data_IF_709580135544
#
_entry.id   IF_709580135544
#
_cell.length_a   1.000
_cell.length_b   1.000
_cell.length_c   1.000
_cell.angle_alpha   90.00
_cell.angle_beta   90.00
_cell.angle_gamma   90.00
#
_symmetry.space_group_name_H-M   'P 1'
#
loop_
_entity.id
_entity.type
_entity.pdbx_description
1 polymer ?
#
# COMPACT_ATOMS: atom_id res chain seq x y z
N UNK A 1 -2.72 -6.79 -9.05
CA UNK A 1 -1.76 -5.55 -8.51
C UNK A 1 -2.52 -4.80 -7.36
N UNK A 2 -1.69 -4.33 -6.25
CA UNK A 2 -2.06 -4.17 -5.11
C UNK A 2 -2.16 -2.23 -5.10
N UNK A 3 -2.94 -1.47 -4.49
CA UNK A 3 -3.47 -0.05 -4.16
C UNK A 3 -1.88 0.06 -3.94
N UNK A 4 -0.99 0.11 -3.27
CA UNK A 4 -0.01 0.12 -2.93
C UNK A 4 1.18 0.14 -4.33
N UNK A 5 1.37 -1.37 -4.75
CA UNK A 5 2.00 -1.71 -5.88
C UNK A 5 1.67 -0.82 -7.41
N UNK A 6 0.62 -0.04 -7.34
CA UNK A 6 -0.24 0.31 -8.42
C UNK A 6 0.73 1.89 -8.15
N UNK A 7 0.37 2.62 -6.66
CA UNK A 7 0.87 3.98 -6.55
C UNK A 7 2.35 3.88 -6.72
N UNK A 8 2.97 3.13 -6.67
CA UNK A 8 4.73 2.88 -6.69
C UNK A 8 4.89 2.68 -8.01
N UNK A 9 4.07 2.11 -9.03
CA UNK A 9 4.14 1.84 -10.30
C UNK A 9 4.23 3.37 -11.09
N UNK A 10 3.32 4.10 -10.84
CA UNK A 10 2.83 5.62 -11.45
C UNK A 10 3.72 6.15 -10.89
N UNK A 11 4.32 6.24 -9.82
CA UNK A 11 5.59 7.14 -9.22
C UNK A 11 6.95 6.84 -9.52
N UNK A 12 7.38 5.34 -10.13
CA UNK A 12 8.40 5.01 -11.38
C UNK A 12 8.49 5.41 -12.27
N UNK A 13 7.14 5.50 -13.09
CA UNK A 13 7.13 5.78 -14.43
C UNK A 13 7.59 7.80 -14.34
N UNK A 14 6.45 8.50 -13.40
CA UNK A 14 6.74 10.08 -13.18
C UNK A 14 8.68 10.66 -13.42
N UNK A 15 9.27 9.38 -12.32
CA UNK A 15 10.63 9.42 -12.10
C UNK A 15 11.18 9.23 -13.10
N UNK A 16 11.35 8.49 -13.59
CA UNK A 16 11.98 8.06 -15.10
C UNK A 16 11.63 8.90 -16.06
N UNK A 17 10.87 9.57 -15.97
CA UNK A 17 10.36 10.84 -16.93
C UNK A 17 10.26 12.04 -16.80
N UNK A 18 11.18 12.61 -15.65
CA UNK A 18 11.27 13.70 -14.86
C UNK A 18 9.82 14.30 -14.92
N UNK A 19 8.78 13.92 -14.60
CA UNK A 19 7.42 14.19 -14.11
C UNK A 19 7.32 14.02 -12.33
N UNK A 20 6.03 14.56 -12.41
CA UNK A 20 5.73 14.52 -10.71
C UNK A 20 4.59 13.88 -10.95
N UNK A 21 4.27 12.37 -11.16
CA UNK A 21 3.07 11.53 -11.49
C UNK A 21 3.05 11.05 -9.74
N UNK A 22 1.90 11.19 -9.63
CA UNK A 22 0.78 10.72 -8.26
C UNK A 22 -0.54 10.11 -8.34
N UNK A 23 -1.14 9.21 -7.43
CA UNK A 23 -2.30 8.43 -7.10
C UNK A 23 -2.97 9.09 -6.30
N UNK A 24 -3.82 10.13 -6.28
CA UNK A 24 -4.98 10.87 -5.64
C UNK A 24 -5.79 9.83 -5.78
N UNK A 25 -7.12 9.79 -4.47
CA UNK A 25 -8.08 9.27 -4.64
C UNK A 25 -9.55 9.87 -4.04
N UNK A 26 -10.79 9.73 -4.50
CA UNK A 26 -12.03 9.78 -3.51
C UNK A 26 -12.79 9.07 -3.23
N UNK A 27 -14.12 9.32 -2.72
CA UNK A 27 -14.69 8.04 -2.62
C UNK A 27 -15.26 6.92 -3.88
N UNK A 28 -14.97 7.54 -4.45
CA UNK A 28 -15.43 6.76 -5.97
C UNK A 28 -14.03 6.26 -7.12
N UNK A 29 -12.61 7.30 -7.11
CA UNK A 29 -12.21 6.48 -8.15
C UNK A 29 -10.56 6.64 -7.58
N UNK A 30 -9.46 6.47 -8.07
CA UNK A 30 -8.53 6.89 -7.88
C UNK A 30 -8.24 7.50 -9.40
N UNK A 31 -7.47 8.42 -9.40
CA UNK A 31 -6.43 9.53 -9.90
C UNK A 31 -5.50 9.35 -10.04
N UNK A 32 -4.98 9.79 -11.67
CA UNK A 32 -3.31 9.61 -11.89
C UNK A 32 -3.63 11.32 -12.07
N UNK A 33 -2.97 12.33 -11.26
CA UNK A 33 -2.18 13.31 -11.42
C UNK A 33 -0.87 13.84 -11.96
N UNK A 34 -0.45 14.95 -12.54
CA UNK A 34 0.60 15.38 -13.22
C UNK A 34 0.41 16.74 -12.96
N UNK A 35 0.84 17.50 -11.58
CA UNK A 35 1.71 18.70 -11.73
C UNK A 35 0.06 19.72 -11.63
N UNK A 36 -0.77 19.12 -10.70
CA UNK A 36 -2.36 19.25 -10.30
C UNK A 36 -3.28 18.78 -11.51
N UNK A 37 -3.09 18.54 -12.64
CA UNK A 37 -4.11 18.04 -13.57
C UNK A 37 -4.31 16.65 -13.73
N UNK A 38 -5.27 16.20 -13.79
CA UNK A 38 -5.91 14.64 -13.77
C UNK A 38 -5.43 13.88 -15.37
N UNK A 39 -4.83 13.38 -14.98
CA UNK A 39 -4.25 12.42 -16.77
C UNK A 39 -5.46 11.02 -16.50
N UNK A 40 -5.65 10.33 -15.81
CA UNK A 40 -6.44 9.33 -15.85
C UNK A 40 -7.29 9.34 -14.59
N UNK A 41 -9.08 8.66 -14.50
CA UNK A 41 -9.48 7.97 -13.37
C UNK A 41 -9.52 6.08 -13.92
N UNK A 42 -9.91 5.85 -12.67
CA UNK A 42 -9.98 4.32 -12.65
C UNK A 42 -11.12 3.87 -11.04
N UNK A 43 -11.89 3.36 -11.78
CA UNK A 43 -13.13 3.36 -10.80
C UNK A 43 -12.51 2.20 -9.94
N UNK A 44 -13.33 2.51 -8.37
CA UNK A 44 -12.93 1.65 -7.41
C UNK A 44 -13.89 0.49 -7.06
N UNK A 45 -14.96 0.67 -7.65
CA UNK A 45 -15.72 -0.59 -7.49
C UNK A 45 -15.87 -1.30 -8.54
N UNK A 46 -15.90 -0.90 -10.02
CA UNK A 46 -16.01 -1.69 -10.88
C UNK A 46 -14.65 -1.84 -11.71
N UNK A 47 -14.84 -2.96 -12.32
CA UNK A 47 -13.08 -3.40 -12.85
C UNK A 47 -13.80 -3.28 -14.25
N UNK A 48 -12.40 -2.64 -14.80
CA UNK A 48 -11.93 -2.35 -16.12
C UNK A 48 -12.61 -1.30 -16.39
N UNK A 49 -13.35 -0.37 -15.19
CA UNK A 49 -14.06 0.79 -15.68
C UNK A 49 -12.97 2.08 -15.41
N UNK A 50 -12.27 3.03 -16.45
CA UNK A 50 -11.22 3.88 -17.06
C UNK A 50 -11.51 4.68 -17.94
N UNK A 51 -11.32 5.91 -17.13
CA UNK A 51 -11.71 7.21 -17.95
C UNK A 51 -9.93 7.59 -18.38
N UNK A 52 -9.68 8.00 -19.43
CA UNK A 52 -8.51 8.08 -19.92
C UNK A 52 -8.80 9.55 -20.93
N UNK A 53 -9.92 10.18 -21.40
CA UNK A 53 -10.27 11.39 -21.94
C UNK A 53 -9.89 12.36 -21.78
N UNK A 54 -9.08 12.53 -20.94
CA UNK A 54 -8.07 13.90 -20.06
C UNK A 54 -7.33 14.23 -21.33
N UNK A 55 -7.58 15.78 -21.57
CA UNK A 55 -6.24 16.60 -22.48
C UNK A 55 -5.26 15.97 -21.97
N UNK A 56 -4.53 16.48 -20.95
CA UNK A 56 -3.26 16.16 -20.42
C UNK A 56 -2.91 14.69 -20.93
N UNK A 57 -3.56 13.92 -20.82
CA UNK A 57 -2.79 12.63 -21.06
C UNK A 57 -3.08 12.04 -22.53
N UNK A 58 -3.63 12.78 -23.15
CA UNK A 58 -3.93 12.67 -24.66
C UNK A 58 -2.56 13.42 -25.19
N UNK A 59 -2.24 14.46 -24.49
CA UNK A 59 -0.85 15.02 -25.14
C UNK A 59 0.30 14.11 -24.76
N UNK A 60 0.68 13.52 -23.80
CA UNK A 60 1.09 12.70 -22.99
C UNK A 60 2.35 12.02 -24.34
N UNK A 61 3.53 12.22 -24.55
CA UNK A 61 4.77 11.42 -25.21
C UNK A 61 3.71 9.79 -25.34
N UNK A 62 3.92 9.08 -27.05
CA UNK A 62 3.65 7.69 -26.96
C UNK A 62 3.76 7.05 -26.39
N UNK A 63 5.14 6.66 -26.06
CA UNK A 63 5.86 5.75 -24.77
C UNK A 63 5.49 5.87 -23.49
N UNK A 64 5.14 7.49 -22.87
CA UNK A 64 4.84 7.41 -21.64
C UNK A 64 3.34 6.85 -21.76
N UNK A 65 2.68 7.28 -22.30
CA UNK A 65 1.30 7.19 -22.34
C UNK A 65 0.91 5.55 -22.58
N UNK A 66 1.70 5.09 -23.05
CA UNK A 66 1.60 3.13 -23.03
C UNK A 66 2.04 2.66 -22.04
N UNK A 67 3.31 3.60 -21.38
CA UNK A 67 3.34 2.55 -20.00
C UNK A 67 2.45 2.78 -19.02
N UNK A 68 1.83 4.52 -19.00
CA UNK A 68 0.90 4.53 -18.27
C UNK A 68 -0.59 3.49 -18.52
N UNK A 69 -0.82 3.45 -19.49
CA UNK A 69 -2.02 2.85 -19.93
C UNK A 69 -1.45 0.76 -19.66
N UNK A 70 -0.55 0.47 -19.63
CA UNK A 70 -0.26 -0.63 -18.96
C UNK A 70 -0.35 -0.78 -17.50
N UNK A 71 0.22 -0.35 -16.74
CA UNK A 71 -0.33 -0.22 -15.40
C UNK A 71 -1.38 0.00 -15.36
N UNK A 72 -1.98 1.13 -15.71
CA UNK A 72 -3.63 1.73 -15.88
C UNK A 72 -4.47 0.18 -15.68
N UNK A 73 -3.90 -0.29 -16.51
CA UNK A 73 -5.13 -1.54 -17.27
C UNK A 73 -5.22 -3.12 -16.37
N UNK A 74 -3.07 -3.24 -16.34
CA UNK A 74 -3.27 -4.07 -14.70
C UNK A 74 -3.82 -3.68 -13.57
N UNK A 75 -3.93 -2.82 -13.20
CA UNK A 75 -4.83 -2.14 -11.94
C UNK A 75 -6.60 -2.56 -12.06
N UNK A 76 -7.01 -2.03 -13.38
CA UNK A 76 -8.24 -1.63 -12.97
C UNK A 76 -8.92 -3.28 -13.80
N UNK A 77 -8.01 -4.13 -14.19
CA UNK A 77 -8.27 -5.68 -14.56
C UNK A 77 -8.42 -5.96 -13.47
N UNK A 78 -7.09 -6.20 -11.98
CA UNK A 78 -7.09 -6.91 -11.00
C UNK A 78 -8.62 -6.90 -10.60
N UNK A 79 -9.19 -8.15 -10.11
CA UNK A 79 -10.39 -8.27 -8.86
C UNK A 79 -10.30 -7.64 -8.02
N UNK A 80 -11.58 -6.51 -7.80
CA UNK A 80 -11.47 -5.15 -6.35
C UNK A 80 -11.36 -6.19 -5.04
N UNK A 81 -11.11 -7.01 -4.79
CA UNK A 81 -11.01 -7.68 -3.11
C UNK A 81 -9.74 -7.78 -3.45
N UNK A 82 -9.03 -8.07 -4.74
CA UNK A 82 -7.68 -8.96 -4.41
C UNK A 82 -6.65 -7.01 -4.64
N UNK A 83 -7.38 -5.94 -4.73
CA UNK A 83 -6.59 -4.84 -4.71
C UNK A 83 -6.39 -4.28 -4.01
N UNK A 84 -6.94 -4.47 -2.69
CA UNK A 84 -6.58 -3.87 -1.17
C UNK A 84 -5.54 -4.88 -0.63
N UNK A 85 -4.48 -3.60 -0.54
CA UNK A 85 -3.13 -4.31 0.55
C UNK A 85 -3.37 -5.35 1.83
N UNK A 86 -2.62 -6.05 1.89
CA UNK A 86 -2.29 -6.90 2.68
C UNK A 86 -2.23 -6.37 3.61
N UNK A 87 -3.44 -6.25 4.82
CA UNK A 87 -3.30 -5.83 6.37
C UNK A 87 -2.10 -6.35 7.19
N UNK A 88 -1.20 -5.90 7.62
CA UNK A 88 -0.34 -5.89 8.57
C UNK A 88 -0.43 -5.96 9.78
N UNK A 89 -0.06 -6.12 10.40
CA UNK A 89 -0.61 -6.04 12.15
C UNK A 89 0.65 -5.73 12.99
N UNK A 90 1.00 -5.11 14.12
CA UNK A 90 2.18 -5.43 14.45
C UNK A 90 1.25 -6.00 16.21
N UNK A 91 1.77 -6.29 17.35
CA UNK A 91 1.60 -6.91 18.77
C UNK A 91 1.68 -6.04 19.57
N UNK A 92 1.80 -4.72 20.18
CA UNK A 92 2.25 -4.35 21.39
C UNK A 92 1.86 -5.37 22.67
N UNK A 93 3.14 -5.25 23.36
CA UNK A 93 2.86 -6.11 24.70
C UNK A 93 2.22 -4.73 25.32
N UNK A 94 0.75 -4.57 26.25
CA UNK A 94 0.56 -2.86 26.69
C UNK A 94 1.42 -3.16 27.69
N UNK A 95 1.42 -4.47 28.73
CA UNK A 95 1.76 -4.41 30.08
C UNK A 95 3.54 -4.44 30.39
N UNK A 96 4.08 -4.37 29.06
CA UNK A 96 5.66 -4.47 29.19
C UNK A 96 6.22 -3.55 28.20
N UNK A 97 6.65 -2.83 29.37
CA UNK A 97 8.00 -1.51 28.59
C UNK A 97 8.73 -2.03 28.72
N UNK A 98 10.10 -1.35 27.97
CA UNK A 98 11.81 -0.79 28.42
C UNK A 98 11.38 0.13 29.86
N UNK A 99 12.33 -0.06 30.62
CA UNK A 99 12.61 1.05 31.85
C UNK A 99 13.04 2.53 31.62
N UNK A 100 12.95 2.56 29.83
CA UNK A 100 13.24 4.00 29.45
C UNK A 100 11.20 4.62 29.17
N UNK A 101 10.38 3.30 29.28
CA UNK A 101 9.23 3.76 28.27
C UNK A 101 8.66 3.38 27.13
N UNK A 102 9.94 2.72 26.65
CA UNK A 102 9.20 1.77 24.90
C UNK A 102 8.73 1.14 25.11
N UNK A 103 7.76 0.96 24.34
CA UNK A 103 6.61 -0.01 23.96
C UNK A 103 7.30 -0.96 23.37
N UNK A 104 7.26 -2.30 24.02
CA UNK A 104 7.45 -3.71 23.31
C UNK A 104 6.73 -4.35 22.25
N UNK A 105 7.33 -4.73 21.70
CA UNK A 105 6.56 -6.14 20.40
C UNK A 105 6.51 -7.30 20.72
N UNK A 106 5.80 -8.29 20.14
CA UNK A 106 6.06 -9.24 20.21
C UNK A 106 6.52 -9.62 19.29
N UNK A 107 7.82 -10.64 19.07
CA UNK A 107 8.37 -10.67 18.06
C UNK A 107 8.87 -12.22 17.96
N UNK A 108 8.80 -12.99 16.56
CA UNK A 108 9.23 -14.23 16.34
C UNK A 108 10.59 -14.48 15.89
N UNK A 109 11.68 -15.32 16.49
CA UNK A 109 12.86 -15.59 15.66
C UNK A 109 12.79 -17.44 15.98
N UNK A 110 11.88 -18.21 15.71
CA UNK A 110 11.74 -19.81 16.20
C UNK A 110 11.16 -19.78 17.78
N UNK A 111 10.95 -18.96 18.33
CA UNK A 111 10.48 -18.49 19.55
C UNK A 111 9.76 -17.30 19.67
N UNK A 112 8.95 -17.10 20.03
CA UNK A 112 8.23 -15.62 20.65
C UNK A 112 9.15 -14.83 21.63
N UNK A 113 9.29 -13.87 22.07
CA UNK A 113 9.53 -12.98 22.85
C UNK A 113 9.72 -11.77 22.23
N UNK A 114 9.32 -10.36 23.80
CA UNK A 114 9.34 -9.32 23.86
C UNK A 114 10.60 -8.59 23.14
N UNK A 115 10.68 -7.12 22.04
CA UNK A 115 11.52 -6.49 21.56
C UNK A 115 10.68 -5.44 21.05
N UNK A 116 11.96 -4.11 21.63
CA UNK A 116 11.76 -3.24 20.83
C UNK A 116 11.68 -3.21 19.38
N UNK A 117 11.13 -2.25 18.81
CA UNK A 117 10.58 -1.82 17.35
C UNK A 117 11.87 -1.93 16.70
N UNK A 118 11.91 -3.12 15.56
CA UNK A 118 13.69 -3.66 14.85
C UNK A 118 12.93 -3.82 13.57
N UNK A 119 13.22 -3.60 12.60
CA UNK A 119 13.39 -4.59 10.95
C UNK A 119 13.68 -4.90 10.52
N UNK A 120 14.95 -5.23 11.60
CA UNK A 120 15.57 -7.19 11.19
C UNK A 120 14.66 -8.12 11.68
N UNK A 121 14.09 -7.92 12.57
CA UNK A 121 13.18 -8.67 13.38
C UNK A 121 11.54 -8.89 12.59
N UNK A 122 11.57 -9.96 13.01
CA UNK A 122 9.93 -10.75 12.33
C UNK A 122 8.95 -9.93 13.43
N UNK A 123 8.18 -8.78 13.50
CA UNK A 123 7.64 -8.13 14.56
C UNK A 123 6.11 -7.37 13.52
N UNK A 124 5.94 -7.81 12.29
CA UNK A 124 4.89 -7.76 12.09
C UNK A 124 4.55 -9.08 10.92
N UNK A 125 2.92 -9.11 11.28
CA UNK A 125 2.40 -10.73 11.07
C UNK A 125 1.31 -10.00 9.94
N UNK A 126 1.27 -10.73 8.74
CA UNK A 126 0.19 -10.53 7.68
C UNK A 126 -1.43 -10.99 8.87
N UNK A 127 -2.82 -10.51 8.18
CA UNK A 127 -3.81 -10.99 8.88
C UNK A 127 -3.88 -12.67 9.05
N UNK A 128 -3.83 -13.36 7.59
CA UNK A 128 -3.49 -14.78 8.14
C UNK A 128 -2.74 -15.43 9.24
N UNK A 129 -1.69 -14.50 9.26
CA UNK A 129 -0.19 -15.28 10.07
C UNK A 129 -0.80 -15.15 11.59
N UNK A 130 -1.91 -14.21 12.06
CA UNK A 130 -2.44 -13.70 13.27
C UNK A 130 -2.56 -15.72 13.91
N UNK A 131 -3.27 -16.54 12.95
CA UNK A 131 -3.71 -17.94 13.73
C UNK A 131 -2.66 -18.53 14.32
N UNK A 132 -1.54 -18.01 13.89
CA UNK A 132 -0.10 -18.77 14.63
C UNK A 132 0.63 -18.19 15.49
N UNK A 133 -0.05 -17.04 16.35
CA UNK A 133 0.05 -16.27 17.22
C UNK A 133 -0.76 -16.77 18.88
N UNK A 134 -0.16 -16.94 19.73
CA UNK A 134 -0.69 -17.56 20.96
C UNK A 134 -1.80 -16.99 21.25
N UNK A 135 -3.07 -17.33 22.10
CA UNK A 135 -4.36 -16.85 21.77
C UNK A 135 -4.15 -15.34 22.52
N UNK A 136 -3.48 -15.67 23.79
CA UNK A 136 -3.60 -14.42 24.84
C UNK A 136 -2.71 -12.98 24.09
N UNK A 137 -1.79 -13.28 22.88
CA UNK A 137 -1.22 -12.01 22.50
C UNK A 137 -2.40 -11.80 20.76
N UNK A 138 -2.95 -12.22 20.62
CA UNK A 138 -3.56 -11.97 19.09
C UNK A 138 -4.59 -11.01 20.00
N UNK A 139 -5.01 -10.85 20.46
CA UNK A 139 -6.12 -9.06 21.17
C UNK A 139 -5.44 -7.86 20.99
N UNK A 140 -4.12 -8.47 21.16
CA UNK A 140 -3.66 -6.95 21.00
C UNK A 140 -2.63 -6.77 19.62
N UNK A 141 -3.72 -7.50 18.66
CA UNK A 141 -2.86 -6.82 17.17
C UNK A 141 -3.41 -5.72 16.99
N UNK A 142 -2.35 -4.73 16.72
CA UNK A 142 -3.23 -3.52 16.07
C UNK A 142 -2.75 -3.57 14.52
N UNK A 143 -4.14 -3.40 13.54
CA UNK A 143 -3.18 -2.87 12.52
C UNK A 143 -2.10 -1.74 12.40
N UNK A 144 -1.37 -2.01 11.19
CA UNK A 144 0.08 -0.78 11.16
C UNK A 144 -0.25 -0.56 9.45
N UNK A 145 -0.64 0.78 9.15
CA UNK A 145 -0.96 1.29 7.94
C UNK A 145 0.85 1.68 7.76
N UNK A 146 1.52 0.92 6.50
CA UNK A 146 2.57 1.02 6.01
C UNK A 146 2.58 2.64 5.43
N UNK A 147 2.59 3.50 6.55
CA UNK A 147 3.76 4.98 5.96
C UNK A 147 4.85 4.55 5.31
N UNK A 148 4.92 4.92 4.51
CA UNK A 148 6.90 4.70 4.04
C UNK A 148 7.16 6.25 4.49
N UNK A 149 8.43 6.16 5.25
CA UNK A 149 8.95 7.59 5.32
C UNK A 149 9.79 7.61 3.97
#
# INVERSE_FOLDING_TARGET
>A
MKISEFKKAIDSIGFYNDKDFKVVEDDFDFYIESDTKILAAINKSERCFIDTKYLDFLELEERLRQDLLDVIYKFASTPIPEREDSKIYNIPLPHLKTSNGEQLFLTHQGNFFPHVRNTELRQTWKEKDLIHIPEEYRDFAVEIIEVEE
#
